data_IF_356538409296
#
_entry.id   IF_356538409296
#
_cell.length_a   1.000
_cell.length_b   1.000
_cell.length_c   1.000
_cell.angle_alpha   90.00
_cell.angle_beta   90.00
_cell.angle_gamma   90.00
#
_symmetry.space_group_name_H-M   'P 1'
#
loop_
_entity.id
_entity.type
_entity.pdbx_description
1 polymer ?
#
# COMPACT_ATOMS: atom_id res chain seq x y z
N UNK A 1 24.09 25.37 -4.23
CA UNK A 1 24.57 25.67 -3.16
C UNK A 1 25.68 24.82 -2.68
N UNK A 2 27.00 25.24 -2.42
CA UNK A 2 28.19 24.95 -2.23
C UNK A 2 28.12 24.16 -0.66
N UNK A 3 28.28 22.95 -0.50
CA UNK A 3 28.49 22.82 1.15
C UNK A 3 30.08 22.35 1.30
N UNK A 4 30.19 23.14 2.18
CA UNK A 4 31.84 23.16 2.61
C UNK A 4 32.05 21.81 3.57
N UNK A 5 33.30 21.09 3.30
CA UNK A 5 33.45 20.53 3.86
C UNK A 5 34.50 20.93 4.72
N UNK A 6 34.74 20.94 5.90
CA UNK A 6 35.56 21.53 6.91
C UNK A 6 36.46 19.63 7.39
N UNK A 7 38.01 19.87 6.90
CA UNK A 7 38.79 19.02 7.18
C UNK A 7 39.43 19.76 8.48
N UNK A 8 39.91 19.29 9.78
CA UNK A 8 40.46 19.09 10.56
C UNK A 8 41.32 18.35 10.49
N UNK A 9 42.70 18.91 10.10
CA UNK A 9 43.98 18.04 10.67
C UNK A 9 44.61 18.65 11.86
N UNK A 10 44.80 17.67 12.40
CA UNK A 10 45.34 17.74 14.04
C UNK A 10 46.99 17.08 13.42
N UNK A 11 47.96 18.00 13.35
CA UNK A 11 49.55 17.11 13.67
C UNK A 11 49.61 17.08 14.97
N UNK A 12 49.94 15.92 15.31
CA UNK A 12 50.95 15.38 16.35
C UNK A 12 51.78 15.39 16.47
N UNK A 13 53.15 15.32 16.96
CA UNK A 13 54.77 15.06 16.96
C UNK A 13 54.63 14.01 18.17
N UNK A 14 55.38 13.00 18.00
CA UNK A 14 55.64 12.63 19.67
C UNK A 14 56.93 12.24 19.66
N UNK A 15 57.15 12.01 20.58
CA UNK A 15 58.85 12.16 21.17
C UNK A 15 58.84 10.36 21.34
N UNK A 16 59.70 9.39 20.87
CA UNK A 16 59.85 8.30 20.91
C UNK A 16 59.93 7.39 22.35
N UNK A 17 60.04 8.21 23.55
CA UNK A 17 59.97 7.43 24.80
C UNK A 17 58.53 7.06 25.29
N UNK A 18 57.18 7.34 24.83
CA UNK A 18 56.14 7.67 25.38
C UNK A 18 54.95 6.31 24.73
N UNK A 19 55.95 5.88 23.28
CA UNK A 19 54.94 4.96 23.09
C UNK A 19 54.59 3.33 23.35
N UNK A 20 54.76 2.80 24.00
CA UNK A 20 54.15 1.75 25.05
C UNK A 20 53.34 2.04 26.14
N UNK A 21 53.11 3.21 26.47
CA UNK A 21 52.16 3.23 27.54
C UNK A 21 50.66 3.82 26.22
N UNK A 22 51.35 4.67 25.67
CA UNK A 22 49.90 5.17 25.10
C UNK A 22 49.22 4.27 23.67
N UNK A 23 50.03 3.04 23.42
CA UNK A 23 49.22 1.70 23.11
C UNK A 23 48.33 1.55 23.67
N UNK A 24 48.59 0.98 24.44
CA UNK A 24 47.36 0.14 25.49
C UNK A 24 46.58 1.33 26.16
N UNK A 25 46.93 2.39 26.06
CA UNK A 25 45.61 3.31 26.47
C UNK A 25 44.70 3.93 25.40
N UNK A 26 45.11 3.76 24.00
CA UNK A 26 44.38 4.20 23.04
C UNK A 26 43.99 3.09 22.37
N UNK A 27 44.28 1.86 22.43
CA UNK A 27 43.69 0.59 22.59
C UNK A 27 42.63 0.40 23.79
N UNK A 28 42.63 0.94 25.16
CA UNK A 28 41.51 0.82 25.66
C UNK A 28 40.65 1.46 25.33
N UNK A 29 40.83 3.12 24.87
CA UNK A 29 40.09 4.09 24.44
C UNK A 29 39.59 3.62 23.33
N UNK A 30 40.06 3.10 22.09
CA UNK A 30 39.22 2.04 20.99
C UNK A 30 38.27 1.33 21.24
N UNK A 31 38.49 0.31 22.15
CA UNK A 31 37.73 -0.56 22.69
C UNK A 31 36.67 -0.13 23.43
N UNK A 32 36.60 1.30 24.16
CA UNK A 32 36.03 2.07 24.75
C UNK A 32 34.82 2.93 23.57
N UNK A 33 35.07 2.94 22.28
CA UNK A 33 34.35 3.65 21.28
C UNK A 33 34.04 2.75 19.95
N UNK A 34 33.92 1.84 20.56
CA UNK A 34 32.92 0.66 19.52
C UNK A 34 31.67 0.78 20.84
N UNK A 35 30.90 2.24 20.86
CA UNK A 35 29.63 2.32 21.03
C UNK A 35 29.17 1.66 20.05
N UNK A 36 28.60 0.03 20.57
CA UNK A 36 27.41 -0.30 19.82
C UNK A 36 26.52 0.49 20.04
N UNK A 37 26.38 1.14 19.01
CA UNK A 37 24.88 1.77 18.13
C UNK A 37 24.06 0.73 18.84
N UNK A 38 23.64 -0.10 19.72
CA UNK A 38 22.41 -0.69 20.46
C UNK A 38 21.39 0.11 19.25
N UNK A 39 21.00 0.08 18.44
CA UNK A 39 19.92 0.14 18.03
C UNK A 39 18.61 -0.14 18.81
N UNK A 40 18.30 0.48 19.84
CA UNK A 40 17.16 -0.16 21.11
C UNK A 40 16.37 0.23 20.32
N UNK A 41 15.19 -0.54 20.48
CA UNK A 41 14.06 -0.20 19.59
C UNK A 41 13.18 0.93 20.64
N UNK A 42 13.82 2.19 20.48
CA UNK A 42 13.23 3.00 21.47
C UNK A 42 11.99 4.03 20.63
N UNK A 43 11.87 3.16 19.38
CA UNK A 43 10.89 4.24 18.93
C UNK A 43 10.03 3.30 17.81
N UNK A 44 8.48 3.90 17.15
CA UNK A 44 7.73 2.69 16.99
C UNK A 44 7.29 3.96 15.64
N UNK A 45 7.99 4.03 14.74
CA UNK A 45 7.52 4.91 13.06
C UNK A 45 6.10 4.20 12.51
N UNK A 46 5.03 5.03 12.35
CA UNK A 46 4.18 4.63 12.21
C UNK A 46 3.51 5.43 10.69
N UNK A 47 2.96 4.74 9.35
CA UNK A 47 2.67 5.26 8.60
C UNK A 47 1.08 5.17 8.50
N UNK A 48 0.06 6.05 8.14
CA UNK A 48 -1.31 5.94 7.65
C UNK A 48 -1.55 6.07 6.12
N UNK A 49 -1.80 5.24 5.85
CA UNK A 49 -2.52 4.84 4.47
C UNK A 49 -3.50 5.78 4.58
N UNK A 50 -3.08 6.74 3.36
CA UNK A 50 -4.51 7.61 3.01
C UNK A 50 -5.62 7.26 1.86
N UNK A 51 -5.84 6.08 2.15
CA UNK A 51 -6.71 5.47 1.03
C UNK A 51 -8.46 4.97 1.95
N UNK A 52 -9.22 5.01 1.03
CA UNK A 52 -10.20 4.85 1.81
C UNK A 52 -10.40 3.52 2.03
N UNK A 53 -11.31 3.01 3.58
CA UNK A 53 -11.73 1.96 3.77
C UNK A 53 -13.00 0.99 2.96
N UNK A 54 -12.66 -0.06 2.46
CA UNK A 54 -13.71 -1.05 1.74
C UNK A 54 -14.14 -1.67 2.46
N UNK A 55 -15.88 -2.23 2.11
CA UNK A 55 -16.44 -2.71 3.24
C UNK A 55 -15.95 -3.92 2.67
N UNK A 56 -15.57 -4.26 1.23
CA UNK A 56 -15.99 -5.91 0.81
C UNK A 56 -14.45 -6.18 1.20
N UNK A 57 -13.74 -5.43 1.91
CA UNK A 57 -12.28 -6.15 2.46
C UNK A 57 -12.18 -6.71 3.21
N UNK A 58 -11.78 -7.54 3.98
CA UNK A 58 -11.54 -8.53 5.49
C UNK A 58 -10.14 -7.41 5.88
N UNK A 59 -9.21 -7.28 5.00
CA UNK A 59 -8.43 -6.16 5.76
C UNK A 59 -7.90 -5.13 4.89
N UNK A 60 -8.29 -4.06 5.83
CA UNK A 60 -7.90 -2.61 5.42
C UNK A 60 -6.72 -1.71 5.84
N UNK A 61 -5.61 -1.91 5.90
CA UNK A 61 -4.21 -1.68 6.13
C UNK A 61 -4.82 0.24 6.94
N UNK A 62 -4.87 -0.05 7.91
CA UNK A 62 -4.80 1.22 8.99
C UNK A 62 -3.36 2.08 8.74
N UNK A 63 -2.77 1.17 9.60
CA UNK A 63 -0.87 1.29 9.91
C UNK A 63 -0.48 0.42 9.22
N UNK A 64 0.53 1.09 8.45
CA UNK A 64 2.07 0.51 8.55
C UNK A 64 3.15 0.84 9.86
N UNK A 65 3.61 -0.09 10.65
CA UNK A 65 4.92 0.33 11.23
C UNK A 65 6.14 -0.62 11.57
N UNK A 66 7.19 0.36 11.66
CA UNK A 66 8.75 0.07 11.42
C UNK A 66 9.24 0.29 13.07
N UNK A 67 9.37 -1.09 13.30
CA UNK A 67 10.71 -1.22 14.54
C UNK A 67 11.62 -1.30 14.52
N UNK A 68 12.72 -0.86 14.38
CA UNK A 68 14.06 -0.84 14.65
C UNK A 68 13.66 -2.14 15.85
N UNK A 69 14.54 -2.68 15.63
CA UNK A 69 14.45 -4.13 16.73
C UNK A 69 15.93 -4.79 16.96
N UNK A 70 16.16 -5.29 18.18
CA UNK A 70 17.10 -6.66 18.29
C UNK A 70 16.47 -7.83 18.03
N UNK A 71 17.40 -8.76 18.00
CA UNK A 71 17.00 -10.10 18.09
C UNK A 71 16.13 -10.49 18.91
N UNK A 72 15.17 -11.18 19.64
CA UNK A 72 13.85 -11.39 20.73
C UNK A 72 13.59 -10.30 20.89
N UNK A 73 14.06 -8.73 21.08
CA UNK A 73 12.58 -8.22 21.20
C UNK A 73 11.12 -8.56 20.81
N UNK A 74 10.11 -7.83 21.84
CA UNK A 74 8.90 -8.54 21.70
C UNK A 74 7.83 -7.18 21.55
N UNK A 75 7.07 -6.91 20.70
CA UNK A 75 5.74 -5.67 20.60
C UNK A 75 4.61 -6.27 21.29
N UNK A 76 5.02 -6.13 22.94
CA UNK A 76 4.14 -6.60 23.52
C UNK A 76 2.07 -6.08 23.33
N UNK A 77 2.22 -5.25 23.42
CA UNK A 77 0.90 -4.55 22.91
C UNK A 77 1.10 -3.21 22.31
N UNK A 78 -0.25 -2.64 21.25
CA UNK A 78 -0.16 -1.78 20.96
C UNK A 78 -1.59 -1.26 21.13
N UNK A 79 -1.73 0.02 21.30
CA UNK A 79 -3.66 0.96 21.22
C UNK A 79 -3.98 1.38 20.57
N UNK A 80 -5.09 1.18 20.25
CA UNK A 80 -5.82 1.43 18.95
C UNK A 80 -6.68 2.24 19.51
N UNK A 81 -6.85 3.73 19.85
CA UNK A 81 -7.92 4.27 20.25
C UNK A 81 -8.95 4.41 18.39
N UNK A 82 -10.44 4.30 18.57
CA UNK A 82 -11.32 4.84 17.74
C UNK A 82 -11.79 6.07 18.06
N UNK A 83 -12.12 6.90 17.01
CA UNK A 83 -12.59 8.39 17.24
C UNK A 83 -14.18 8.68 17.95
N UNK A 84 -14.49 9.35 18.09
CA UNK A 84 -16.23 9.63 18.85
C UNK A 84 -16.66 9.32 17.97
N UNK A 85 -16.65 10.13 16.99
CA UNK A 85 -17.60 10.02 15.63
C UNK A 85 -17.53 8.83 14.46
N UNK A 86 -16.84 7.54 15.33
CA UNK A 86 -16.81 6.47 14.60
C UNK A 86 -17.93 6.03 15.20
N UNK A 87 -18.93 5.12 14.40
CA UNK A 87 -20.12 4.32 14.89
C UNK A 87 -19.71 2.85 14.74
N UNK A 88 -19.09 2.66 15.93
CA UNK A 88 -18.50 0.91 16.62
C UNK A 88 -19.22 -0.10 15.91
N UNK A 89 -21.00 -0.02 15.95
CA UNK A 89 -21.26 -0.95 15.37
C UNK A 89 -21.02 -1.59 13.98
N UNK A 90 -20.52 -0.74 13.46
CA UNK A 90 -19.71 -0.79 11.70
C UNK A 90 -18.67 -1.59 11.79
N UNK A 91 -17.86 -1.77 12.67
CA UNK A 91 -16.53 -2.33 12.45
C UNK A 91 -16.82 -3.82 13.13
N UNK A 92 -16.10 -4.79 12.40
CA UNK A 92 -16.52 -6.00 12.41
C UNK A 92 -15.20 -6.60 13.14
N UNK A 93 -13.82 -6.15 12.62
CA UNK A 93 -12.74 -6.71 13.51
C UNK A 93 -11.30 -5.80 13.35
N UNK A 94 -10.65 -5.42 14.33
CA UNK A 94 -9.16 -4.93 14.16
C UNK A 94 -7.85 -5.61 14.22
N UNK A 95 -7.04 -6.02 13.52
CA UNK A 95 -6.12 -6.87 13.49
C UNK A 95 -4.77 -6.39 13.56
N UNK A 96 -3.98 -7.70 13.94
CA UNK A 96 -2.86 -6.82 14.44
C UNK A 96 -1.62 -8.01 13.58
N UNK A 97 -0.99 -7.79 12.48
CA UNK A 97 0.00 -8.40 11.62
C UNK A 97 1.30 -8.52 11.82
N UNK A 98 2.57 -9.51 11.94
CA UNK A 98 3.79 -9.37 11.25
C UNK A 98 4.38 -9.80 10.08
N UNK A 99 5.20 -9.10 9.53
CA UNK A 99 5.72 -9.72 8.38
C UNK A 99 7.11 -9.73 8.24
N UNK A 100 7.77 -9.73 9.16
CA UNK A 100 8.92 -10.31 9.32
C UNK A 100 9.98 -9.03 8.78
N UNK A 101 11.49 -8.75 8.83
CA UNK A 101 12.00 -8.23 8.37
C UNK A 101 12.25 -7.59 6.81
N UNK A 102 12.68 -6.40 6.50
CA UNK A 102 12.78 -5.84 4.89
C UNK A 102 13.52 -7.27 4.61
N UNK A 103 12.71 -7.94 3.31
CA UNK A 103 13.83 -8.35 2.31
C UNK A 103 14.86 -7.44 1.22
N UNK A 104 16.03 -8.06 1.60
CA UNK A 104 17.00 -6.66 0.17
C UNK A 104 15.93 -6.62 -0.87
N UNK A 105 15.85 -5.19 -0.97
CA UNK A 105 14.91 -4.99 -2.18
C UNK A 105 15.74 -5.55 -3.07
N UNK A 106 14.88 -5.61 -4.46
CA UNK A 106 15.88 -5.41 -5.37
C UNK A 106 16.13 -4.52 -6.17
N UNK A 107 17.09 -4.26 -6.18
CA UNK A 107 17.79 -2.33 -7.00
C UNK A 107 16.70 -1.37 -6.45
N UNK A 108 17.01 -0.65 -5.36
CA UNK A 108 16.90 0.59 -5.23
C UNK A 108 15.31 0.80 -4.57
N UNK A 109 14.47 0.24 -4.46
CA UNK A 109 12.58 -0.14 -4.49
C UNK A 109 12.25 0.14 -3.05
N UNK A 110 11.95 0.35 -2.37
CA UNK A 110 11.62 0.49 -0.79
C UNK A 110 10.52 0.17 -1.27
N UNK A 111 10.16 -1.46 -0.94
CA UNK A 111 8.81 -2.11 -1.23
C UNK A 111 8.62 -2.17 0.57
N UNK A 112 7.33 -1.29 0.43
CA UNK A 112 6.76 -1.53 2.36
C UNK A 112 5.82 -2.95 1.37
N UNK A 113 6.10 -4.28 2.22
CA UNK A 113 5.35 -5.84 1.97
C UNK A 113 3.88 -4.55 1.68
N UNK A 114 3.37 -4.12 2.08
CA UNK A 114 2.04 -4.00 1.81
C UNK A 114 1.66 -3.07 0.48
N UNK A 115 2.63 -2.06 -0.20
CA UNK A 115 2.34 -1.67 -1.30
C UNK A 115 2.67 -2.41 -2.37
N UNK A 116 3.45 -3.66 -2.13
CA UNK A 116 3.91 -4.73 -2.81
C UNK A 116 2.42 -5.70 -2.94
N UNK A 117 2.22 -5.88 -1.37
CA UNK A 117 0.82 -6.73 -2.03
C UNK A 117 -0.43 -6.05 -2.27
N UNK A 118 -0.75 -4.55 -1.99
CA UNK A 118 -1.47 -3.98 -2.66
C UNK A 118 -1.49 -3.58 -4.39
N UNK A 119 -0.50 -3.33 -5.03
CA UNK A 119 -0.83 -3.30 -6.26
C UNK A 119 -0.56 -4.32 -7.12
N UNK A 120 0.38 -5.52 -6.71
CA UNK A 120 0.96 -6.32 -7.62
C UNK A 120 0.51 -8.40 -7.02
N UNK A 121 -0.21 -8.35 -6.81
CA UNK A 121 -1.10 -9.32 -6.72
C UNK A 121 -2.28 -9.50 -6.87
N UNK A 122 -1.87 -10.81 -8.03
CA UNK A 122 -3.05 -11.21 -9.06
C UNK A 122 -4.49 -12.42 -8.11
N UNK A 123 -5.41 -11.10 -7.87
CA UNK A 123 -6.34 -12.47 -7.52
C UNK A 123 -6.44 -11.91 -5.83
N UNK A 124 -7.86 -12.19 -5.32
CA UNK A 124 -8.07 -11.99 -4.07
C UNK A 124 -7.14 -10.90 -2.88
N UNK A 125 -7.42 -10.10 -3.42
CA UNK A 125 -7.16 -8.53 -2.17
C UNK A 125 -7.33 -9.05 -0.87
N UNK A 126 -8.70 -9.91 -1.02
CA UNK A 126 -9.52 -10.20 0.34
C UNK A 126 -8.68 -11.17 1.70
N UNK A 127 -7.69 -11.71 1.36
CA UNK A 127 -6.64 -12.39 1.64
C UNK A 127 -5.20 -12.02 1.93
N UNK A 128 -4.78 -10.65 1.15
CA UNK A 128 -3.70 -10.05 1.02
C UNK A 128 -1.95 -10.13 2.25
N UNK A 129 -2.89 -10.02 3.11
CA UNK A 129 -2.25 -9.56 4.63
C UNK A 129 -1.78 -10.87 4.83
N UNK A 130 -2.73 -12.05 5.05
CA UNK A 130 -2.42 -13.19 5.56
C UNK A 130 -1.66 -13.86 4.46
N UNK A 131 -1.78 -13.47 3.35
CA UNK A 131 -0.88 -14.37 2.69
C UNK A 131 0.46 -13.86 2.56
N UNK A 132 1.03 -12.91 3.36
CA UNK A 132 2.14 -12.05 3.45
C UNK A 132 2.98 -12.32 4.78
N UNK A 133 2.06 -12.16 5.88
CA UNK A 133 2.13 -11.75 7.27
C UNK A 133 1.51 -13.01 8.45
N UNK A 134 1.88 -12.96 9.41
CA UNK A 134 1.30 -14.22 10.59
C UNK A 134 0.46 -12.53 11.09
N UNK A 135 -0.48 -13.25 11.00
CA UNK A 135 -1.58 -12.62 12.34
C UNK A 135 -1.30 -13.09 13.52
N UNK A 136 -0.86 -11.64 14.47
CA UNK A 136 -0.63 -12.06 15.79
C UNK A 136 -1.45 -12.04 16.78
N UNK A 137 -2.91 -10.79 16.71
CA UNK A 137 -3.98 -10.57 17.44
C UNK A 137 -5.01 -10.46 16.47
N UNK A 138 -6.48 -10.65 17.24
CA UNK A 138 -7.33 -9.98 16.76
C UNK A 138 -8.62 -9.35 17.48
N UNK A 139 -9.48 -8.08 18.15
CA UNK A 139 -10.33 -7.81 18.31
C UNK A 139 -11.50 -7.90 17.50
N UNK A 140 -12.52 -8.31 17.62
CA UNK A 140 -13.67 -8.66 16.79
C UNK A 140 -14.97 -8.10 18.02
N UNK A 141 -16.29 -7.23 17.04
CA UNK A 141 -17.08 -7.14 17.62
C UNK A 141 -18.27 -7.86 18.45
N UNK A 142 -18.27 -7.21 19.35
CA UNK A 142 -18.64 -5.43 19.96
C UNK A 142 -17.27 -4.95 20.43
N UNK A 143 -16.77 -4.10 20.07
CA UNK A 143 -15.46 -2.95 20.06
C UNK A 143 -15.61 -1.94 21.07
N UNK A 144 -14.83 -1.78 21.89
CA UNK A 144 -14.72 -0.55 22.75
C UNK A 144 -14.03 0.33 21.98
N UNK A 145 -14.20 1.78 22.36
CA UNK A 145 -13.03 2.70 21.94
C UNK A 145 -11.45 2.80 21.74
N UNK A 146 -11.43 2.11 22.94
CA UNK A 146 -9.85 1.75 23.25
C UNK A 146 -9.59 0.21 22.94
N UNK A 147 -9.09 -0.24 21.87
CA UNK A 147 -8.45 -1.72 21.40
C UNK A 147 -7.37 -2.11 21.96
N UNK A 148 -7.18 -2.94 22.22
CA UNK A 148 -5.41 -4.02 22.87
C UNK A 148 -5.30 -5.11 22.35
N UNK A 149 -4.02 -4.61 20.83
CA UNK A 149 -3.71 -5.74 20.47
C UNK A 149 -2.56 -6.08 21.00
N UNK A 150 -1.93 -7.18 21.08
CA UNK A 150 -1.20 -7.70 21.33
C UNK A 150 -0.37 -8.66 20.66
N UNK A 151 1.31 -9.03 20.32
CA UNK A 151 1.83 -9.46 19.74
C UNK A 151 2.92 -10.37 20.99
N UNK A 152 3.65 -12.08 20.54
CA UNK A 152 3.98 -12.71 21.43
C UNK A 152 5.28 -13.35 20.41
N UNK A 153 5.35 -12.81 19.19
CA UNK A 153 6.16 -13.28 18.23
C UNK A 153 7.79 -12.41 18.48
N UNK A 154 8.75 -12.91 18.73
CA UNK A 154 9.68 -12.30 18.71
C UNK A 154 10.69 -11.48 17.32
N UNK A 155 10.95 -10.47 17.48
CA UNK A 155 11.49 -9.97 16.32
C UNK A 155 12.59 -10.36 15.82
N UNK A 156 12.98 -9.89 14.48
CA UNK A 156 15.00 -10.39 14.30
C UNK A 156 15.19 -8.87 14.21
N UNK A 157 16.83 -9.49 14.52
CA UNK A 157 17.70 -7.95 14.10
C UNK A 157 17.52 -6.92 13.33
N UNK A 158 17.13 -5.70 13.16
CA UNK A 158 16.88 -5.08 11.82
C UNK A 158 15.56 -4.06 12.23
N UNK A 159 14.76 -3.97 10.84
CA UNK A 159 13.34 -3.40 10.79
C UNK A 159 12.82 -4.40 10.60
N UNK A 160 11.42 -4.11 11.63
CA UNK A 160 10.59 -5.11 11.89
C UNK A 160 8.92 -4.42 11.29
N UNK A 161 8.45 -4.94 10.37
CA UNK A 161 7.00 -4.35 10.14
C UNK A 161 5.94 -5.54 10.73
N UNK A 162 5.28 -4.60 11.57
CA UNK A 162 3.63 -4.78 11.90
C UNK A 162 2.73 -4.29 10.86
N UNK A 163 1.17 -4.42 10.95
CA UNK A 163 0.45 -3.99 10.35
C UNK A 163 -0.90 -3.74 11.51
N UNK A 164 -1.75 -3.36 11.13
CA UNK A 164 -3.03 -2.86 11.51
C UNK A 164 -4.20 -2.74 10.48
N UNK A 165 -4.84 -3.29 10.56
CA UNK A 165 -6.16 -3.78 9.62
C UNK A 165 -7.36 -3.40 10.30
N UNK A 166 -8.07 -2.82 9.63
CA UNK A 166 -9.52 -2.73 10.02
C UNK A 166 -10.05 -3.18 8.88
N UNK A 167 -11.55 -4.45 9.53
CA UNK A 167 -12.54 -5.08 8.45
C UNK A 167 -14.31 -4.08 8.98
N UNK A 168 -14.94 -3.25 8.03
CA UNK A 168 -16.24 -3.06 8.30
C UNK A 168 -17.01 -4.04 8.02
N UNK A 169 -18.31 -4.37 8.36
CA UNK A 169 -19.41 -4.72 8.38
C UNK A 169 -20.32 -4.14 7.03
N UNK A 170 -20.49 -5.06 6.19
CA UNK A 170 -21.14 -5.20 4.71
C UNK A 170 -22.25 -3.74 5.04
N UNK A 171 -22.99 -4.08 6.13
CA UNK A 171 -24.25 -2.40 5.93
C UNK A 171 -23.64 -1.45 6.21
N UNK A 172 -22.37 -0.96 6.47
CA UNK A 172 -22.21 -0.22 6.54
C UNK A 172 -22.17 1.35 5.40
N UNK A 173 -22.75 2.28 6.31
CA UNK A 173 -22.54 3.41 5.28
C UNK A 173 -21.90 3.91 4.46
N UNK A 174 -21.78 4.28 3.19
CA UNK A 174 -20.54 4.92 2.45
C UNK A 174 -20.13 6.82 2.72
N UNK A 175 -21.57 7.32 3.70
CA UNK A 175 -21.11 8.42 4.19
C UNK A 175 -20.19 8.26 5.71
N UNK A 176 -19.80 7.20 6.25
CA UNK A 176 -19.48 6.41 7.15
C UNK A 176 -17.91 7.15 7.25
N UNK A 177 -17.51 7.41 8.54
CA UNK A 177 -16.05 7.50 8.21
C UNK A 177 -15.16 6.97 9.39
N UNK A 178 -14.20 6.65 9.19
CA UNK A 178 -13.05 6.18 10.04
C UNK A 178 -12.19 7.16 10.70
N UNK A 179 -12.37 7.04 11.93
CA UNK A 179 -10.88 7.92 13.00
C UNK A 179 -10.33 7.07 13.72
N UNK A 180 -9.10 6.93 13.72
CA UNK A 180 -8.11 5.98 14.62
C UNK A 180 -6.82 6.80 15.04
N UNK A 181 -6.35 6.47 16.84
CA UNK A 181 -5.06 6.90 16.58
C UNK A 181 -4.11 5.86 16.95
N UNK A 182 -3.04 5.79 17.49
CA UNK A 182 -2.26 4.84 18.48
C UNK A 182 -1.84 6.24 19.35
N UNK A 183 -2.38 5.47 20.81
CA UNK A 183 -2.09 6.39 21.96
C UNK A 183 -0.71 5.68 22.61
N UNK A 184 -0.46 4.67 22.30
CA UNK A 184 0.38 4.01 23.45
C UNK A 184 1.38 2.78 22.85
N UNK A 185 2.18 2.48 23.11
CA UNK A 185 2.90 1.06 22.29
C UNK A 185 3.75 0.38 23.40
N UNK A 186 3.73 -0.56 23.73
CA UNK A 186 5.00 -1.44 24.15
C UNK A 186 5.86 -2.38 23.78
N UNK A 187 7.18 -2.19 23.96
CA UNK A 187 8.28 -3.38 23.43
C UNK A 187 8.87 -3.76 24.63
N UNK A 188 8.98 -5.25 25.08
CA UNK A 188 9.74 -5.70 26.26
C UNK A 188 9.20 -5.32 27.36
N UNK A 189 7.56 -5.29 27.31
CA UNK A 189 6.85 -4.45 28.41
C UNK A 189 7.51 -3.11 28.66
N UNK A 190 8.34 -2.17 28.12
CA UNK A 190 8.38 -0.75 28.44
C UNK A 190 7.21 0.00 27.13
N UNK A 191 7.26 0.91 27.38
CA UNK A 191 6.11 1.98 26.76
C UNK A 191 7.40 2.76 25.69
N UNK A 192 7.48 2.61 24.02
CA UNK A 192 7.69 3.31 23.51
C UNK A 192 7.18 4.38 22.78
N UNK A 193 8.34 5.49 22.32
CA UNK A 193 7.91 6.71 21.89
C UNK A 193 7.58 6.43 20.19
N UNK A 194 6.32 7.04 19.50
CA UNK A 194 5.80 6.92 18.46
C UNK A 194 5.82 8.07 17.81
N UNK A 195 6.72 7.73 16.66
CA UNK A 195 6.89 8.50 15.56
C UNK A 195 5.78 8.40 14.29
N UNK A 196 4.89 9.52 14.07
CA UNK A 196 4.25 9.91 13.06
C UNK A 196 4.81 10.14 11.90
N UNK A 197 4.25 9.22 10.56
CA UNK A 197 5.07 9.70 9.26
C UNK A 197 3.31 9.94 8.62
N UNK A 198 2.71 10.95 8.35
CA UNK A 198 1.71 11.53 7.23
C UNK A 198 0.09 10.80 8.60
N UNK A 199 -0.41 11.65 9.28
CA UNK A 199 -1.48 11.34 9.81
C UNK A 199 -2.52 11.95 9.00
N UNK A 200 -3.69 10.82 8.73
CA UNK A 200 -4.42 10.92 8.51
C UNK A 200 -6.08 11.64 9.46
N UNK A 201 -6.60 12.44 9.61
CA UNK A 201 -7.42 12.71 10.51
C UNK A 201 -9.19 11.95 10.35
N UNK A 202 -9.29 11.53 9.10
CA UNK A 202 -10.35 10.95 8.66
C UNK A 202 -10.24 9.78 7.17
N UNK A 203 -11.11 8.90 7.59
CA UNK A 203 -10.74 8.14 6.03
C UNK A 203 -12.30 7.90 6.06
N UNK A 204 -12.53 8.45 4.54
CA UNK A 204 -14.22 7.64 4.06
C UNK A 204 -14.27 6.40 3.61
N UNK A 205 -15.27 5.44 3.86
CA UNK A 205 -15.79 4.55 3.68
C UNK A 205 -16.29 4.47 1.93
N UNK A 206 -15.80 3.21 1.56
CA UNK A 206 -16.09 3.05 -0.17
C UNK A 206 -16.29 1.31 -0.41
N UNK A 207 -17.02 1.33 -1.40
CA UNK A 207 -16.70 0.07 -2.20
C UNK A 207 -15.86 -0.14 -3.36
N UNK A 208 -15.29 -1.32 -3.28
CA UNK A 208 -14.07 -1.43 -4.44
C UNK A 208 -15.10 -2.02 -5.80
N UNK A 209 -15.76 -1.33 -6.93
CA UNK A 209 -15.98 -1.63 -7.83
C UNK A 209 -15.79 -3.08 -8.57
N UNK A 210 -14.52 -3.27 -8.73
CA UNK A 210 -14.11 -4.10 -9.10
C UNK A 210 -12.58 -3.87 -8.33
N UNK A 211 -11.75 -5.26 -8.29
CA UNK A 211 -10.44 -5.37 -7.72
C UNK A 211 -9.63 -6.50 -8.62
N UNK A 212 -8.28 -6.32 -8.49
CA UNK A 212 -7.79 -7.51 -9.32
C UNK A 212 -7.74 -8.54 -8.68
N UNK A 213 -8.17 -9.32 -9.75
CA UNK A 213 -9.01 -11.18 -9.97
C UNK A 213 -9.87 -10.96 -9.89
N UNK A 214 -10.93 -9.74 -9.97
CA UNK A 214 -12.06 -10.03 -10.37
C UNK A 214 -12.51 -10.61 -12.22
N UNK A 215 -13.68 -11.04 -11.94
CA UNK A 215 -13.77 -11.39 -13.57
C UNK A 215 -12.73 -11.83 -14.38
N UNK A 216 -11.62 -12.63 -13.79
CA UNK A 216 -10.62 -13.50 -14.58
C UNK A 216 -9.38 -12.15 -14.75
N UNK A 217 -9.44 -10.95 -14.32
CA UNK A 217 -8.99 -10.09 -14.54
C UNK A 217 -7.34 -10.12 -13.90
N UNK A 218 -6.18 -9.31 -14.43
CA UNK A 218 -4.97 -9.18 -13.48
C UNK A 218 -4.92 -7.89 -13.11
N UNK A 219 -5.90 -6.34 -13.55
CA UNK A 219 -5.97 -5.06 -13.06
C UNK A 219 -7.15 -4.48 -13.13
N UNK A 220 -7.77 -3.74 -12.80
CA UNK A 220 -8.55 -2.68 -13.38
C UNK A 220 -7.96 -1.45 -13.44
N UNK A 221 -8.05 -0.45 -14.27
CA UNK A 221 -7.52 0.80 -14.35
C UNK A 221 -8.19 2.15 -15.20
N UNK A 222 -7.67 3.36 -14.86
CA UNK A 222 -8.25 4.10 -15.43
C UNK A 222 -10.39 4.55 -15.24
N UNK A 223 -10.39 4.48 -14.09
CA UNK A 223 -12.12 4.51 -14.44
C UNK A 223 -12.55 5.91 -14.27
N UNK A 224 -13.54 6.08 -14.58
CA UNK A 224 -14.96 7.15 -15.32
C UNK A 224 -15.78 6.82 -14.32
N UNK A 225 -16.79 7.53 -13.79
CA UNK A 225 -17.99 7.77 -13.17
C UNK A 225 -18.82 8.30 -13.51
N UNK A 226 -20.09 8.16 -13.65
CA UNK A 226 -21.02 9.02 -14.32
C UNK A 226 -22.32 8.90 -14.06
N UNK A 227 -23.33 10.01 -12.96
CA UNK A 227 -24.61 9.88 -13.03
C UNK A 227 -25.77 10.32 -13.51
N UNK A 228 -26.44 9.16 -13.98
CA UNK A 228 -27.69 9.40 -14.93
C UNK A 228 -28.59 10.56 -14.81
N UNK A 229 -29.66 10.61 -15.43
CA UNK A 229 -30.91 11.59 -15.21
C UNK A 229 -31.14 11.37 -14.23
N UNK A 230 -31.92 9.99 -13.83
CA UNK A 230 -32.02 9.19 -13.04
C UNK A 230 -31.81 8.45 -11.78
N UNK A 231 -30.28 9.01 -11.70
CA UNK A 231 -29.76 8.55 -10.29
C UNK A 231 -29.05 7.58 -10.29
N UNK A 232 -28.76 6.54 -11.42
CA UNK A 232 -28.23 5.68 -11.89
C UNK A 232 -26.62 6.20 -12.04
N UNK A 233 -25.61 5.43 -11.32
CA UNK A 233 -24.53 5.40 -11.39
C UNK A 233 -23.73 4.50 -12.69
N UNK A 234 -22.72 4.83 -13.33
CA UNK A 234 -22.29 4.35 -14.24
C UNK A 234 -20.46 4.00 -13.85
N UNK A 235 -20.08 3.15 -13.70
CA UNK A 235 -18.49 3.54 -13.64
C UNK A 235 -18.24 2.36 -14.52
N UNK A 236 -16.82 3.13 -15.84
CA UNK A 236 -16.31 3.01 -17.12
C UNK A 236 -14.40 2.18 -16.48
N UNK A 237 -13.73 1.96 -17.16
CA UNK A 237 -12.66 1.14 -16.81
C UNK A 237 -11.82 0.06 -17.45
N UNK A 238 -10.74 0.25 -17.53
CA UNK A 238 -10.14 -0.94 -18.18
C UNK A 238 -10.19 -2.42 -17.63
N UNK A 239 -10.05 -3.06 -18.42
CA UNK A 239 -10.36 -4.57 -18.01
C UNK A 239 -9.02 -4.91 -18.60
N UNK A 240 -7.66 -5.33 -17.75
CA UNK A 240 -6.15 -5.57 -18.19
C UNK A 240 -6.55 -7.08 -17.77
N UNK A 241 -6.12 -7.59 -18.43
CA UNK A 241 -6.71 -9.35 -18.36
C UNK A 241 -5.61 -9.47 -17.92
N UNK A 242 -4.48 -9.58 -18.22
CA UNK A 242 -2.60 -10.22 -18.31
C UNK A 242 -1.70 -9.49 -16.89
N UNK A 243 -1.89 -8.40 -17.23
CA UNK A 243 -1.50 -7.55 -16.01
C UNK A 243 -1.36 -5.94 -16.13
N UNK A 244 -1.42 -5.40 -15.28
CA UNK A 244 -1.28 -3.72 -14.66
C UNK A 244 -0.87 -2.75 -15.89
N UNK A 245 0.25 -3.55 -17.03
CA UNK A 245 0.34 -2.67 -18.00
C UNK A 245 -0.45 -2.34 -18.60
N UNK A 246 0.21 -0.59 -19.36
CA UNK A 246 -0.98 -0.08 -20.30
C UNK A 246 -0.83 -0.71 -22.08
N UNK A 247 -1.50 0.02 -22.15
CA UNK A 247 -1.55 -0.08 -24.30
C UNK A 247 -0.28 -0.17 -24.86
N UNK A 248 0.09 -1.28 -25.50
CA UNK A 248 -0.13 -2.52 -25.95
C UNK A 248 -0.71 -3.79 -25.02
N UNK A 249 -1.82 -4.28 -24.91
CA UNK A 249 -1.67 -5.65 -24.49
C UNK A 249 -3.39 -5.57 -24.64
N UNK A 250 -3.47 -7.22 -24.03
CA UNK A 250 -5.06 -7.68 -23.89
C UNK A 250 -6.20 -6.66 -22.94
N UNK A 251 -6.63 -5.50 -23.28
CA UNK A 251 -7.53 -4.30 -22.68
C UNK A 251 -8.68 -4.24 -23.12
N UNK A 252 -9.97 -4.47 -22.63
CA UNK A 252 -11.54 -3.99 -23.40
C UNK A 252 -11.57 -2.81 -22.02
N UNK A 253 -12.50 -2.42 -22.76
CA UNK A 253 -13.36 -1.49 -21.51
C UNK A 253 -14.56 -2.24 -21.09
N UNK A 254 -14.66 -2.31 -19.49
CA UNK A 254 -15.44 -2.53 -18.99
C UNK A 254 -16.50 -1.54 -18.10
N UNK A 255 -17.57 -1.74 -17.90
CA UNK A 255 -18.99 -1.09 -17.20
C UNK A 255 -19.45 -1.67 -16.40
N UNK A 256 -19.57 -1.04 -15.19
CA UNK A 256 -20.74 -1.31 -14.12
C UNK A 256 -21.38 -0.37 -13.79
N UNK A 257 -23.28 -1.11 -13.38
CA UNK A 257 -24.27 -0.04 -12.89
C UNK A 257 -24.56 -0.39 -11.30
N UNK A 258 -24.68 1.04 -10.81
CA UNK A 258 -25.38 1.05 -9.74
C UNK A 258 -26.31 1.57 -9.53
N UNK A 259 -27.67 1.04 -9.19
CA UNK A 259 -29.20 1.72 -9.02
C UNK A 259 -28.99 1.84 -7.77
N UNK A 260 -28.71 2.16 -6.50
CA UNK A 260 -28.90 2.32 -5.01
C UNK A 260 -27.68 3.43 -4.67
N UNK A 261 -27.37 4.01 -5.49
CA UNK A 261 -26.01 5.38 -5.04
C UNK A 261 -24.92 4.97 -4.47
N UNK A 262 -24.70 3.48 -5.13
CA UNK A 262 -23.08 3.05 -5.15
C UNK A 262 -23.24 1.86 -4.04
N UNK A 263 -24.45 1.39 -3.46
CA UNK A 263 -24.33 0.74 -2.30
C UNK A 263 -23.90 -0.81 -3.02
N UNK A 264 -24.13 -0.85 -4.05
CA UNK A 264 -24.18 -2.44 -4.93
C UNK A 264 -24.11 -2.06 -6.21
N UNK A 265 -23.42 -3.46 -6.61
CA UNK A 265 -22.84 -2.85 -8.15
C UNK A 265 -23.20 -3.96 -8.76
N UNK A 266 -23.69 -3.51 -10.39
CA UNK A 266 -24.13 -4.94 -11.01
C UNK A 266 -22.71 -5.91 -11.80
N UNK A 267 -23.19 -6.97 -12.10
CA UNK A 267 -21.87 -7.58 -12.62
C UNK A 267 -21.29 -6.65 -13.59
N UNK A 268 -19.41 -6.57 -14.14
CA UNK A 268 -19.70 -6.43 -15.00
C UNK A 268 -20.04 -6.62 -16.78
N UNK A 269 -19.99 -5.24 -17.87
CA UNK A 269 -20.09 -6.15 -18.70
C UNK A 269 -18.95 -5.41 -19.43
N UNK A 270 -18.93 -6.15 -20.48
CA UNK A 270 -17.45 -5.43 -21.48
C UNK A 270 -18.41 -4.36 -22.89
N UNK A 271 -18.15 -3.23 -22.71
CA UNK A 271 -18.80 -2.42 -23.21
C UNK A 271 -18.06 -2.14 -24.68
N UNK A 272 -16.79 -2.49 -24.23
CA UNK A 272 -15.65 -2.15 -25.69
C UNK A 272 -15.02 -2.91 -25.95
N UNK A 273 -14.25 -3.90 -27.03
CA UNK A 273 -13.70 -5.05 -27.35
C UNK A 273 -13.44 -5.02 -28.83
N UNK A 274 -12.48 -5.07 -29.55
CA UNK A 274 -11.72 -5.41 -30.76
C UNK A 274 -11.70 -7.08 -30.69
N UNK A 275 -11.53 -8.15 -29.89
CA UNK A 275 -11.11 -8.72 -29.85
C UNK A 275 -9.60 -9.63 -30.75
N UNK A 276 -10.01 -10.42 -31.62
CA UNK A 276 -9.26 -10.30 -32.89
C UNK A 276 -9.49 -9.77 -34.29
N UNK A 277 -8.85 -8.43 -34.80
CA UNK A 277 -9.44 -7.74 -35.80
C UNK A 277 -8.79 -8.09 -36.99
N UNK A 278 -8.42 -7.84 -38.28
CA UNK A 278 -7.29 -7.42 -39.50
C UNK A 278 -6.56 -8.61 -39.42
N UNK A 279 -7.03 -10.05 -38.58
CA UNK A 279 -6.03 -11.44 -38.37
C UNK A 279 -5.25 -11.19 -37.31
N UNK A 280 -5.15 -9.37 -36.58
CA UNK A 280 -4.09 -9.45 -35.41
C UNK A 280 -4.96 -9.49 -33.95
N UNK A 281 -3.86 -10.28 -33.14
CA UNK A 281 -4.60 -10.96 -31.93
C UNK A 281 -5.25 -10.06 -30.93
N UNK A 282 -5.67 -10.44 -30.10
CA UNK A 282 -6.12 -9.56 -29.24
C UNK A 282 -5.23 -8.44 -28.29
N UNK A 283 -4.17 -8.77 -28.07
CA UNK A 283 -3.32 -7.88 -27.51
C UNK A 283 -2.53 -7.16 -28.51
N UNK A 284 -3.04 -6.93 -29.60
CA UNK A 284 -2.73 -5.97 -30.47
C UNK A 284 -3.68 -5.12 -31.25
N UNK A 285 -4.98 -5.58 -30.53
CA UNK A 285 -5.97 -4.88 -30.53
C UNK A 285 -6.62 -4.39 -29.35
N UNK A 286 -6.04 -3.63 -28.05
CA UNK A 286 -6.19 -3.39 -26.88
C UNK A 286 -7.04 -1.78 -27.05
N UNK A 287 -7.83 -1.56 -26.56
CA UNK A 287 -8.99 -0.68 -26.37
C UNK A 287 -8.92 0.27 -24.56
N UNK A 288 -8.64 1.29 -24.31
CA UNK A 288 -7.80 1.63 -22.77
C UNK A 288 -8.63 2.77 -23.17
N UNK A 289 -8.07 3.48 -21.66
CA UNK A 289 -8.48 4.80 -21.39
C UNK A 289 -10.01 5.40 -21.82
N UNK A 290 -10.87 4.70 -21.18
CA UNK A 290 -11.93 5.81 -20.83
C UNK A 290 -12.18 6.59 -20.71
N UNK A 291 -13.47 7.23 -21.57
CA UNK A 291 -14.28 8.45 -20.84
C UNK A 291 -15.61 8.41 -21.16
N UNK A 292 -16.52 8.79 -20.27
CA UNK A 292 -17.89 8.42 -20.24
C UNK A 292 -18.56 9.99 -19.69
N UNK A 293 -19.83 10.03 -20.57
CA UNK A 293 -20.86 11.58 -20.66
C UNK A 293 -21.92 11.41 -20.80
N UNK A 294 -22.85 11.38 -19.84
CA UNK A 294 -24.41 11.88 -20.12
C UNK A 294 -24.75 12.59 -20.67
N UNK A 295 -25.37 12.72 -22.13
CA UNK A 295 -26.00 13.56 -22.54
C UNK A 295 -27.09 13.51 -22.30
N UNK A 296 -27.78 14.61 -20.57
CA UNK A 296 -28.84 14.91 -20.64
C UNK A 296 -30.33 15.06 -21.39
N UNK A 297 -30.24 15.61 -22.31
CA UNK A 297 -31.14 16.08 -23.22
C UNK A 297 -31.40 14.92 -23.94
N UNK A 298 -30.55 13.90 -24.54
CA UNK A 298 -31.27 13.10 -25.05
C UNK A 298 -31.04 11.51 -24.42
N UNK A 299 -30.76 11.64 -23.26
CA UNK A 299 -30.66 10.55 -22.00
C UNK A 299 -30.02 9.40 -23.07
N UNK A 300 -28.57 9.94 -23.71
CA UNK A 300 -27.36 9.09 -24.70
C UNK A 300 -26.51 9.09 -23.35
N UNK A 301 -25.77 7.41 -23.58
CA UNK A 301 -24.52 7.31 -22.55
C UNK A 301 -23.79 7.54 -23.70
N UNK A 302 -22.61 8.38 -24.03
CA UNK A 302 -21.21 8.37 -24.42
C UNK A 302 -20.22 7.51 -23.99
N UNK A 303 -19.27 6.57 -24.29
CA UNK A 303 -18.36 6.14 -24.07
C UNK A 303 -17.28 5.97 -25.16
N UNK A 304 -15.83 6.79 -25.03
CA UNK A 304 -15.15 7.11 -25.81
C UNK A 304 -13.91 6.47 -25.16
N UNK A 305 -12.99 5.98 -26.14
CA UNK A 305 -11.27 5.11 -25.63
C UNK A 305 -10.31 5.26 -26.72
N UNK A 306 -9.54 4.78 -26.02
CA UNK A 306 -8.18 4.97 -27.30
C UNK A 306 -8.18 3.37 -27.38
N UNK A 307 -7.73 3.44 -29.01
CA UNK A 307 -7.90 1.73 -29.54
C UNK A 307 -6.76 1.82 -30.16
N UNK A 308 -5.95 0.74 -30.05
CA UNK A 308 -4.55 0.64 -30.77
C UNK A 308 -4.70 -0.01 -31.54
N UNK A 309 -4.03 -0.33 -32.85
CA UNK A 309 -4.27 -1.58 -34.00
C UNK A 309 -2.60 -2.02 -34.40
N UNK A 310 -2.53 -3.14 -34.24
CA UNK A 310 -1.38 -3.54 -34.91
C UNK A 310 0.31 -2.75 -34.59
N UNK A 311 0.26 -2.02 -33.49
CA UNK A 311 1.46 -1.76 -32.99
C UNK A 311 2.57 -2.72 -32.40
N UNK A 312 3.34 -3.30 -32.73
CA UNK A 312 4.09 -4.63 -32.84
C UNK A 312 4.44 -4.65 -31.27
N UNK A 313 4.89 -5.75 -31.02
CA UNK A 313 4.95 -6.28 -29.89
C UNK A 313 4.39 -6.18 -28.32
N UNK A 314 4.08 -7.10 -27.35
CA UNK A 314 3.54 -7.35 -26.62
C UNK A 314 3.82 -6.33 -25.42
N UNK A 315 4.08 -5.09 -25.74
CA UNK A 315 5.15 -3.73 -24.91
C UNK A 315 4.28 -2.88 -25.16
N UNK A 316 4.20 -1.39 -24.20
CA UNK A 316 3.49 -0.49 -24.06
C UNK A 316 3.96 0.33 -25.26
N UNK A 317 2.94 1.07 -25.63
CA UNK A 317 3.47 1.62 -27.07
C UNK A 317 4.29 2.96 -26.82
N UNK A 318 4.64 3.70 -25.73
CA UNK A 318 5.56 4.29 -25.49
C UNK A 318 7.12 3.85 -25.63
N UNK A 319 7.09 2.17 -26.19
CA UNK A 319 8.68 1.63 -26.09
C UNK A 319 9.15 1.85 -27.75
N UNK A 320 7.86 2.42 -28.54
CA UNK A 320 8.54 2.54 -29.77
C UNK A 320 8.35 4.55 -29.59
N UNK A 321 8.72 5.22 -28.88
CA UNK A 321 8.44 6.49 -29.11
C UNK A 321 9.74 6.66 -29.19
N UNK A 322 10.24 7.41 -30.51
CA UNK A 322 11.39 8.01 -30.69
C UNK A 322 12.15 8.89 -29.42
N UNK A 323 13.56 8.58 -29.66
CA UNK A 323 14.03 8.84 -28.18
C UNK A 323 14.15 8.09 -26.78
N UNK A 324 13.45 7.38 -26.62
CA UNK A 324 13.42 6.41 -25.31
C UNK A 324 14.32 5.25 -25.74
N UNK A 325 15.09 5.07 -24.64
CA UNK A 325 16.06 4.01 -24.42
C UNK A 325 15.38 3.03 -23.59
N UNK A 326 15.56 1.59 -24.31
CA UNK A 326 15.02 0.70 -23.49
C UNK A 326 15.30 0.41 -21.71
N UNK A 327 16.02 1.13 -21.04
CA UNK A 327 16.20 1.23 -19.95
C UNK A 327 15.83 2.41 -19.21
N UNK A 328 15.10 3.32 -20.04
CA UNK A 328 13.89 4.49 -19.52
C UNK A 328 12.68 3.73 -19.26
N UNK A 329 12.22 2.55 -20.07
CA UNK A 329 10.83 2.21 -20.10
C UNK A 329 10.69 1.28 -19.20
N UNK A 330 11.96 0.58 -18.02
CA UNK A 330 11.92 -0.66 -16.98
C UNK A 330 11.78 0.05 -15.93
N UNK A 331 11.55 1.20 -16.09
CA UNK A 331 11.47 2.26 -14.55
C UNK A 331 9.88 2.85 -13.98
#
# INVERSE_FOLDING_TARGET
MNIATFGIHISINFNLQTKNIMKKTFLYFCLLFIVQTAFAADSLYVREQQIPILIDRIDNVLYEMRIPAQKGDVLNEITIQIGDNVNLSDIQAIRLFYSGVEAPSRKGEHFSPVTYISSHIPGNTRKALESYSVRQDEVTAPLSRTVKLTSKQPMLKGINYFWVSIQMKPETSLLAKVATTIPNAQINNKPIDITWKGKVDERHVGIGVRQAGDDGSAAFRIPGLVTTNNGTLLGVYDIRYNSSVDLQEKIDIGVSRSTDKGQTWEPMRVAMTFKQTDGLPHGQNGVGDPSILVDEKTNTIWVVAAWTHGMGNERAWWNSMPGMTPDETAQ
#
